data_IF_994142075820
#
_entry.id   IF_994142075820
#
_cell.length_a   1.000
_cell.length_b   1.000
_cell.length_c   1.000
_cell.angle_alpha   90.00
_cell.angle_beta   90.00
_cell.angle_gamma   90.00
#
_symmetry.space_group_name_H-M   'P 1'
#
loop_
_entity.id
_entity.type
_entity.pdbx_description
1 polymer ?
#
# COMPACT_ATOMS: atom_id res chain seq x y z
N UNK A 1 -4.90 -30.80 5.48
CA UNK A 1 -3.50 -31.30 5.53
C UNK A 1 -2.41 -30.73 6.07
N UNK A 2 -1.34 -30.67 6.48
CA UNK A 2 0.04 -30.40 7.40
C UNK A 2 0.78 -31.17 6.40
N UNK A 3 2.28 -30.56 6.49
CA UNK A 3 3.60 -31.05 6.00
C UNK A 3 3.97 -32.34 6.91
N UNK A 4 3.10 -32.60 7.86
CA UNK A 4 3.93 -33.69 8.34
C UNK A 4 3.20 -35.26 7.93
N UNK A 5 1.77 -34.95 7.55
CA UNK A 5 0.34 -35.69 7.13
C UNK A 5 1.40 -36.04 5.70
N UNK A 6 1.40 -34.76 4.68
CA UNK A 6 2.30 -34.68 3.12
C UNK A 6 3.66 -35.61 3.33
N UNK A 7 4.33 -35.41 4.79
CA UNK A 7 5.26 -36.02 4.81
C UNK A 7 5.34 -37.44 4.99
N UNK A 8 4.85 -38.57 5.65
CA UNK A 8 4.10 -39.20 6.00
C UNK A 8 3.71 -40.22 4.76
N UNK A 9 2.58 -39.60 4.02
CA UNK A 9 2.25 -39.85 2.68
C UNK A 9 3.62 -40.43 1.61
N UNK A 10 4.02 -39.27 1.43
CA UNK A 10 5.10 -39.69 0.64
C UNK A 10 6.30 -40.25 1.01
N UNK A 11 6.41 -40.92 2.29
CA UNK A 11 7.66 -41.85 2.91
C UNK A 11 8.63 -40.71 3.16
N UNK A 12 8.64 -39.69 3.28
CA UNK A 12 9.94 -38.93 3.70
C UNK A 12 9.95 -37.93 5.03
N UNK A 13 10.86 -37.26 5.24
CA UNK A 13 11.16 -36.74 6.65
C UNK A 13 9.87 -34.99 6.26
N UNK A 14 9.74 -34.66 7.11
CA UNK A 14 8.85 -33.14 7.01
C UNK A 14 9.90 -31.86 6.53
N UNK A 15 11.03 -32.70 6.87
CA UNK A 15 11.93 -30.97 6.35
C UNK A 15 12.04 -31.42 5.18
N UNK A 16 12.21 -32.59 4.13
CA UNK A 16 12.30 -32.99 2.56
C UNK A 16 11.19 -32.02 2.45
N UNK A 17 9.87 -32.25 2.75
CA UNK A 17 8.99 -31.75 2.49
C UNK A 17 8.71 -30.10 2.46
N UNK A 18 9.51 -29.61 3.43
CA UNK A 18 9.67 -28.24 3.59
C UNK A 18 10.59 -27.66 2.72
N UNK A 19 11.83 -28.38 2.07
CA UNK A 19 12.67 -27.55 1.32
C UNK A 19 12.42 -28.25 -0.10
N UNK A 20 11.56 -28.95 -0.16
CA UNK A 20 10.64 -29.21 -1.47
C UNK A 20 9.64 -27.89 -2.28
N UNK A 21 8.85 -27.71 -1.06
CA UNK A 21 8.07 -26.48 -1.20
C UNK A 21 8.66 -25.05 -1.36
N UNK A 22 9.80 -24.97 -0.85
CA UNK A 22 11.21 -23.66 -1.13
C UNK A 22 11.46 -23.73 -1.78
N UNK A 23 11.93 -24.86 -2.66
CA UNK A 23 12.73 -24.60 -3.77
C UNK A 23 14.36 -25.10 -3.50
N UNK A 24 14.38 -25.53 -2.28
CA UNK A 24 16.07 -25.96 -1.58
C UNK A 24 15.83 -27.16 -2.37
N UNK A 25 17.60 -27.72 -2.01
CA UNK A 25 17.74 -29.48 -2.52
C UNK A 25 16.82 -30.25 -2.21
N UNK A 26 16.59 -31.30 -2.48
CA UNK A 26 15.92 -32.45 -2.20
C UNK A 26 16.25 -33.34 -3.61
N UNK A 27 16.68 -34.38 -3.15
CA UNK A 27 16.74 -35.66 -4.53
C UNK A 27 16.05 -35.80 -4.93
N UNK A 28 16.25 -36.01 -6.38
CA UNK A 28 15.23 -36.27 -7.95
C UNK A 28 14.20 -37.36 -7.10
N UNK A 29 14.24 -38.32 -6.50
CA UNK A 29 13.43 -39.67 -6.02
C UNK A 29 12.36 -38.70 -4.91
N UNK A 30 12.46 -38.10 -4.04
CA UNK A 30 12.38 -37.42 -3.16
C UNK A 30 11.31 -36.26 -3.70
N UNK A 31 11.41 -35.67 -4.79
CA UNK A 31 10.90 -34.77 -5.23
C UNK A 31 9.67 -35.18 -5.82
N UNK A 32 9.87 -36.45 -6.83
CA UNK A 32 8.75 -37.04 -7.52
C UNK A 32 8.02 -37.43 -6.28
N UNK A 33 8.20 -38.18 -4.82
CA UNK A 33 7.40 -38.95 -4.17
C UNK A 33 6.09 -37.93 -3.58
N UNK A 34 7.01 -36.81 -3.22
CA UNK A 34 6.29 -35.47 -2.81
C UNK A 34 5.52 -35.01 -3.58
N UNK A 35 5.94 -34.27 -4.84
CA UNK A 35 4.79 -33.97 -6.09
C UNK A 35 3.84 -34.93 -6.23
N UNK A 36 4.02 -36.43 -6.92
CA UNK A 36 2.64 -36.86 -6.88
C UNK A 36 1.85 -36.70 -5.72
N UNK A 37 2.44 -36.95 -4.33
CA UNK A 37 1.53 -36.89 -3.02
C UNK A 37 0.69 -35.46 -3.51
N UNK A 38 1.56 -34.31 -3.36
CA UNK A 38 0.90 -33.35 -3.38
C UNK A 38 -0.34 -32.99 -4.61
N UNK A 39 -0.05 -33.19 -5.58
CA UNK A 39 -1.13 -33.53 -7.09
C UNK A 39 -2.28 -34.45 -6.74
N UNK A 40 -1.84 -35.60 -5.97
CA UNK A 40 -3.11 -36.47 -5.83
C UNK A 40 -3.65 -36.16 -4.04
N UNK A 41 -3.38 -34.97 -3.54
CA UNK A 41 -4.23 -34.40 -1.63
C UNK A 41 -4.79 -32.96 -2.18
N UNK A 42 -3.96 -32.64 -3.16
CA UNK A 42 -4.18 -31.16 -3.89
C UNK A 42 -3.57 -30.24 -2.50
N UNK A 43 -2.83 -30.72 -1.89
CA UNK A 43 -2.44 -29.55 -0.77
C UNK A 43 -1.68 -28.55 -1.24
N UNK A 44 -2.29 -27.60 -0.02
CA UNK A 44 -0.86 -26.05 -0.68
C UNK A 44 -0.64 -25.97 0.80
N UNK A 45 0.36 -25.39 1.01
CA UNK A 45 0.73 -24.68 2.09
C UNK A 45 0.14 -23.47 2.28
N UNK A 46 -0.22 -23.42 4.00
CA UNK A 46 -0.82 -22.67 4.55
C UNK A 46 -0.52 -21.32 4.60
N UNK A 47 -0.64 -20.23 4.40
CA UNK A 47 -0.51 -18.99 3.93
C UNK A 47 0.15 -18.68 5.45
N UNK A 48 -0.07 -19.15 6.76
CA UNK A 48 -0.09 -18.83 8.36
C UNK A 48 1.87 -19.54 8.45
N UNK A 49 1.64 -21.04 7.90
CA UNK A 49 2.85 -22.06 8.27
C UNK A 49 3.98 -21.13 7.18
N UNK A 50 3.51 -20.89 6.49
CA UNK A 50 4.72 -19.75 5.70
C UNK A 50 5.16 -18.31 6.47
N UNK A 51 3.99 -17.67 7.02
CA UNK A 51 4.40 -16.66 7.44
C UNK A 51 5.34 -17.08 9.11
N UNK A 52 5.08 -17.89 9.60
CA UNK A 52 5.15 -18.52 11.10
C UNK A 52 6.76 -18.37 10.79
N UNK A 53 7.07 -19.22 9.29
CA UNK A 53 8.64 -19.71 9.55
C UNK A 53 9.49 -18.40 8.86
N UNK A 54 8.61 -17.70 7.40
CA UNK A 54 9.41 -16.66 7.09
C UNK A 54 9.66 -15.04 7.83
N UNK A 55 8.93 -15.30 8.62
CA UNK A 55 8.28 -13.88 9.33
C UNK A 55 7.57 -12.71 8.56
N UNK A 56 7.03 -13.33 7.13
CA UNK A 56 7.18 -12.56 6.51
C UNK A 56 5.37 -12.85 5.86
N UNK A 57 4.13 -11.95 6.23
CA UNK A 57 3.12 -12.26 5.51
C UNK A 57 3.08 -12.03 3.80
N UNK A 58 3.56 -11.49 2.92
CA UNK A 58 3.69 -10.94 1.74
C UNK A 58 2.96 -10.88 1.56
N UNK A 59 1.87 -9.49 2.11
CA UNK A 59 1.07 -8.77 2.65
C UNK A 59 1.24 -7.43 2.53
N UNK A 60 1.01 -6.27 1.97
CA UNK A 60 0.72 -4.92 2.09
C UNK A 60 -0.88 -4.15 2.27
N UNK A 61 -0.85 -3.74 3.04
CA UNK A 61 -2.16 -2.87 3.63
C UNK A 61 -2.29 -1.41 3.03
N UNK A 62 -3.29 -1.03 2.01
CA UNK A 62 -3.37 -0.15 1.38
C UNK A 62 -4.53 0.97 1.85
N UNK A 63 -4.36 1.92 2.56
CA UNK A 63 -5.54 2.71 2.76
C UNK A 63 -5.61 3.96 1.74
N UNK A 64 -6.75 3.69 1.01
CA UNK A 64 -7.28 4.87 0.16
C UNK A 64 -8.20 5.58 0.60
N UNK A 65 -8.52 7.32 -0.19
CA UNK A 65 -9.82 7.74 0.67
C UNK A 65 -10.43 8.07 -0.38
N UNK A 66 -10.88 7.03 -1.16
CA UNK A 66 -11.79 7.10 -2.48
C UNK A 66 -11.34 5.64 -3.26
N UNK A 67 -12.47 4.06 -3.55
CA UNK A 67 -11.89 3.50 -4.63
C UNK A 67 -12.61 4.07 -5.78
N UNK A 68 -13.31 5.01 -6.05
CA UNK A 68 -13.99 5.48 -7.36
C UNK A 68 -13.93 6.53 -7.76
N UNK A 69 -12.26 6.80 -7.46
CA UNK A 69 -11.76 8.03 -8.14
C UNK A 69 -10.52 7.67 -8.89
N UNK A 70 -10.89 8.39 -10.33
CA UNK A 70 -9.34 8.03 -11.47
C UNK A 70 -8.32 8.13 -10.65
N UNK A 71 -7.74 8.76 -10.28
CA UNK A 71 -6.81 9.41 -9.68
C UNK A 71 -6.18 7.75 -8.75
N UNK A 72 -6.72 8.13 -7.55
CA UNK A 72 -6.56 6.92 -6.91
C UNK A 72 -6.52 5.21 -7.42
N UNK A 73 -7.80 5.25 -8.35
CA UNK A 73 -7.59 3.36 -8.94
C UNK A 73 -5.89 3.32 -9.81
N UNK A 74 -6.26 4.52 -10.57
CA UNK A 74 -4.19 4.87 -10.92
C UNK A 74 -3.15 4.79 -10.31
N UNK A 75 -3.01 5.34 -8.83
CA UNK A 75 -2.66 4.88 -8.35
C UNK A 75 -2.01 2.99 -7.46
N UNK A 76 -3.76 2.95 -7.22
CA UNK A 76 -3.83 2.00 -6.32
C UNK A 76 -3.33 0.60 -7.83
N UNK A 77 -3.83 0.84 -9.49
CA UNK A 77 -2.98 -0.64 -10.20
C UNK A 77 -1.57 -0.39 -10.26
N UNK A 78 -1.11 0.84 -10.14
CA UNK A 78 0.40 1.49 -9.72
C UNK A 78 1.12 -0.16 -8.58
N UNK A 79 0.28 0.42 -7.42
CA UNK A 79 0.96 -0.29 -6.31
C UNK A 79 0.92 -2.08 -6.61
N UNK A 80 -0.45 -1.77 -6.91
CA UNK A 80 -0.85 -3.59 -7.14
C UNK A 80 -0.21 -4.26 -7.93
N UNK A 81 0.27 -3.79 -9.16
CA UNK A 81 1.36 -4.11 -10.49
C UNK A 81 3.08 -4.31 -9.65
N UNK A 82 3.32 -3.71 -8.79
CA UNK A 82 4.80 -3.65 -8.26
C UNK A 82 4.60 -4.82 -7.14
N UNK A 83 3.84 -4.65 -6.38
CA UNK A 83 3.62 -5.53 -4.90
C UNK A 83 3.33 -7.06 -5.67
N UNK A 84 2.59 -7.28 -6.83
CA UNK A 84 2.30 -8.70 -7.71
C UNK A 84 3.99 -9.01 -8.36
N UNK A 85 4.84 -8.33 -9.02
CA UNK A 85 5.73 -8.88 -9.77
C UNK A 85 6.73 -9.24 -8.73
N UNK A 86 6.76 -8.91 -6.90
CA UNK A 86 7.61 -8.82 -6.26
C UNK A 86 6.77 -10.45 -4.95
N UNK A 87 5.86 -10.54 -5.52
CA UNK A 87 5.05 -11.90 -4.72
C UNK A 87 4.62 -11.02 -3.52
N UNK A 88 3.85 -10.07 -3.18
CA UNK A 88 3.36 -9.43 -2.43
C UNK A 88 1.87 -9.84 -2.92
N UNK A 89 0.69 -9.61 -1.90
CA UNK A 89 -0.48 -9.49 -2.12
C UNK A 89 -0.86 -7.51 -1.92
N UNK A 90 -2.06 -7.41 -2.24
CA UNK A 90 -2.83 -6.04 -1.47
C UNK A 90 -3.89 -6.16 -0.64
N UNK A 91 -3.89 -5.70 0.26
CA UNK A 91 -5.17 -5.50 1.24
C UNK A 91 -5.77 -4.04 1.41
N UNK A 92 -6.38 -3.85 0.84
CA UNK A 92 -7.20 -2.57 0.35
C UNK A 92 -8.38 -2.31 1.34
N UNK A 93 -8.06 -1.15 1.58
CA UNK A 93 -9.06 -0.06 2.53
C UNK A 93 -9.33 1.29 1.79
N UNK A 94 -10.95 1.47 1.42
CA UNK A 94 -11.63 2.56 1.63
C UNK A 94 -11.87 3.23 2.36
N UNK A 95 -11.96 4.59 2.57
CA UNK A 95 -12.49 5.35 3.89
C UNK A 95 -13.25 6.47 3.96
N UNK A 96 -14.15 6.41 2.42
CA UNK A 96 -14.56 7.89 1.81
C UNK A 96 -14.61 9.09 2.69
N UNK A 97 -12.84 9.37 2.42
CA UNK A 97 -12.85 10.28 2.66
C UNK A 97 -12.41 11.18 4.33
N UNK A 98 -12.93 10.00 5.09
CA UNK A 98 -12.85 9.83 6.49
C UNK A 98 -11.75 9.96 7.31
N UNK A 99 -11.03 10.71 7.98
CA UNK A 99 -9.50 10.77 8.64
C UNK A 99 -9.73 9.85 9.93
N UNK A 100 -10.77 9.87 10.54
CA UNK A 100 -10.76 8.69 11.67
C UNK A 100 -11.03 7.13 10.75
N UNK A 101 -11.55 7.07 10.27
CA UNK A 101 -11.35 5.73 9.46
C UNK A 101 -9.56 5.65 9.06
N UNK A 102 -9.56 6.71 8.70
CA UNK A 102 -8.18 6.35 8.04
C UNK A 102 -7.01 5.93 9.66
N UNK A 103 -7.09 6.48 10.38
CA UNK A 103 -6.35 6.08 11.69
C UNK A 103 -7.28 4.71 12.26
N UNK A 104 -8.10 4.06 11.97
CA UNK A 104 -8.84 3.14 12.20
C UNK A 104 -8.12 2.12 11.42
N UNK A 105 -8.05 2.10 10.27
CA UNK A 105 -7.25 1.38 8.98
C UNK A 105 -5.90 0.68 9.33
N UNK A 106 -5.89 2.16 9.90
CA UNK A 106 -4.00 1.85 9.84
C UNK A 106 -3.64 0.91 11.16
N UNK A 107 -4.42 1.55 12.53
CA UNK A 107 -4.37 0.51 13.51
C UNK A 107 -4.79 -0.89 12.98
N UNK A 108 -5.56 -1.12 12.30
CA UNK A 108 -6.56 -2.59 12.05
C UNK A 108 -5.26 -3.42 11.65
N UNK A 109 -4.44 -2.54 10.41
CA UNK A 109 -2.89 -2.95 10.08
C UNK A 109 -1.68 -3.35 10.58
N UNK A 110 -1.77 -2.44 11.63
CA UNK A 110 -0.90 -2.73 12.90
C UNK A 110 -0.63 -3.96 13.35
N UNK A 111 -2.21 -4.49 13.94
CA UNK A 111 -2.94 -5.78 14.10
C UNK A 111 -3.10 -6.56 13.43
N UNK A 112 -2.89 -7.04 12.44
CA UNK A 112 -3.40 -7.47 11.22
C UNK A 112 -1.83 -8.05 10.35
N UNK A 113 -1.33 -8.95 9.86
CA UNK A 113 -0.28 -9.51 9.82
C UNK A 113 0.02 -8.85 8.65
N UNK A 114 0.76 -7.68 8.38
CA UNK A 114 1.12 -6.93 6.97
C UNK A 114 2.68 -6.37 7.52
N UNK A 115 3.54 -6.91 6.14
CA UNK A 115 4.71 -6.35 5.88
C UNK A 115 5.01 -4.79 5.95
N UNK A 116 3.55 -3.90 5.62
CA UNK A 116 4.21 -2.65 5.49
C UNK A 116 2.55 -1.85 4.81
N UNK A 117 2.67 -1.08 5.39
CA UNK A 117 1.23 0.19 4.83
C UNK A 117 1.58 1.18 3.74
N UNK A 118 0.45 1.07 3.16
CA UNK A 118 1.16 2.47 1.87
C UNK A 118 -0.73 3.04 2.82
N UNK A 119 -0.59 4.10 2.53
CA UNK A 119 -1.32 5.27 3.11
C UNK A 119 -1.71 6.26 2.08
N UNK A 120 -2.70 6.61 1.20
CA UNK A 120 -3.12 8.03 0.25
C UNK A 120 -3.77 8.80 1.30
N UNK A 121 -3.03 9.26 1.95
CA UNK A 121 -3.35 10.50 2.48
C UNK A 121 -4.13 11.58 2.41
N UNK A 122 -4.96 11.78 3.04
CA UNK A 122 -5.60 13.80 2.28
C UNK A 122 -5.75 14.79 3.55
N UNK A 123 -5.41 14.06 5.20
CA UNK A 123 -5.53 15.20 5.99
C UNK A 123 -4.97 14.49 7.44
N UNK A 124 -3.77 14.95 7.13
CA UNK A 124 -3.22 14.48 8.93
C UNK A 124 -3.44 14.92 10.14
N UNK A 125 -4.20 13.92 10.89
CA UNK A 125 -4.86 13.94 12.35
C UNK A 125 -3.90 14.04 13.52
N UNK A 126 -4.32 14.45 15.11
CA UNK A 126 -3.41 14.42 15.55
C UNK A 126 -3.44 12.55 15.61
N UNK A 127 -4.10 11.68 15.52
CA UNK A 127 -4.79 10.31 15.17
C UNK A 127 -3.46 9.69 14.14
N UNK A 128 -3.61 10.48 13.02
CA UNK A 128 -2.41 10.15 12.37
C UNK A 128 -0.66 10.16 12.77
N UNK A 129 -0.88 11.52 13.29
CA UNK A 129 0.81 11.87 13.96
C UNK A 129 0.98 10.86 14.90
N UNK A 130 -0.05 10.32 16.26
CA UNK A 130 0.34 9.47 16.61
C UNK A 130 0.60 8.22 16.46
N UNK A 131 -0.49 7.50 15.96
CA UNK A 131 0.15 6.79 15.01
C UNK A 131 1.49 5.62 14.58
N UNK A 132 1.64 7.01 13.45
CA UNK A 132 3.09 6.88 12.86
C UNK A 132 4.43 7.41 13.89
N UNK A 133 4.04 8.00 14.63
CA UNK A 133 5.36 7.78 16.03
C UNK A 133 5.03 6.04 16.82
N UNK A 134 4.18 5.67 16.89
CA UNK A 134 4.34 4.73 17.70
C UNK A 134 4.61 3.25 17.17
N UNK A 135 3.90 3.13 15.65
CA UNK A 135 4.14 2.19 14.72
C UNK A 135 5.33 1.01 14.79
N UNK A 136 5.22 0.24 14.71
CA UNK A 136 6.64 -0.25 14.09
C UNK A 136 6.58 -1.08 12.43
N UNK A 137 5.39 -0.99 12.24
CA UNK A 137 5.49 -1.43 10.79
C UNK A 137 5.76 -0.54 9.79
N UNK A 138 6.44 -0.28 8.73
CA UNK A 138 7.05 0.48 7.70
C UNK A 138 5.24 1.36 7.15
N UNK A 139 5.79 2.12 7.17
CA UNK A 139 4.68 3.21 6.42
C UNK A 139 4.73 4.36 5.40
N UNK A 140 4.53 4.03 4.14
CA UNK A 140 5.14 5.36 3.21
C UNK A 140 3.46 6.29 3.20
N UNK A 141 3.46 7.19 2.93
CA UNK A 141 2.63 7.82 2.38
C UNK A 141 2.52 8.52 1.62
N UNK A 142 1.59 8.78 0.51
CA UNK A 142 1.01 8.72 -0.89
C UNK A 142 0.56 10.25 -0.82
N UNK A 143 0.74 11.65 -1.54
CA UNK A 143 0.00 12.94 -1.53
C UNK A 143 0.26 13.37 -0.80
N UNK A 144 0.70 13.48 0.41
CA UNK A 144 0.97 14.28 1.56
C UNK A 144 2.24 14.18 2.22
N UNK A 145 3.05 15.21 3.34
CA UNK A 145 4.32 15.66 3.16
C UNK A 145 4.21 15.23 5.32
N UNK A 146 5.11 14.21 5.74
CA UNK A 146 5.78 14.08 6.90
C UNK A 146 6.87 14.29 7.07
N UNK A 147 7.18 14.49 8.23
CA UNK A 147 8.74 14.41 9.00
C UNK A 147 8.78 12.56 9.57
N UNK A 148 7.44 11.99 9.76
CA UNK A 148 7.24 10.85 10.58
C UNK A 148 7.17 9.32 9.60
N UNK A 149 7.21 9.44 8.57
CA UNK A 149 7.40 8.75 7.29
C UNK A 149 8.35 8.86 6.07
N UNK A 150 8.01 8.20 5.07
CA UNK A 150 8.63 7.96 3.85
C UNK A 150 7.41 8.73 3.11
N UNK A 151 7.38 9.84 2.56
CA UNK A 151 6.58 10.33 1.69
C UNK A 151 6.66 10.54 -0.19
N UNK A 152 6.19 10.41 -0.67
CA UNK A 152 5.68 10.44 -2.12
C UNK A 152 4.35 11.27 -2.48
N UNK A 153 5.06 12.72 -2.62
CA UNK A 153 4.28 13.53 -3.31
C UNK A 153 4.16 14.29 -4.33
N UNK A 154 3.53 15.19 -5.03
CA UNK A 154 3.29 16.32 -6.04
C UNK A 154 3.56 17.43 -5.67
N UNK A 155 4.40 18.34 -6.27
CA UNK A 155 4.75 19.82 -6.22
C UNK A 155 3.45 20.56 -6.71
N UNK A 156 2.50 20.41 -5.73
CA UNK A 156 1.19 21.03 -5.45
C UNK A 156 1.28 22.54 -5.68
N UNK A 157 2.53 22.65 -4.96
CA UNK A 157 2.65 24.63 -5.15
C UNK A 157 3.13 24.95 -6.43
N UNK A 158 4.04 24.06 -7.31
CA UNK A 158 4.44 24.08 -8.51
C UNK A 158 3.37 24.21 -9.63
N UNK A 159 2.51 23.39 -9.85
CA UNK A 159 1.28 23.00 -10.12
C UNK A 159 0.13 23.69 -10.17
N UNK A 160 -0.19 24.57 -9.21
CA UNK A 160 -0.87 25.57 -8.56
C UNK A 160 -0.46 26.61 -9.64
N UNK A 161 0.75 27.43 -9.62
CA UNK A 161 1.77 28.71 -9.75
C UNK A 161 1.52 28.54 -11.40
N UNK A 162 2.47 27.44 -11.90
CA UNK A 162 1.68 27.14 -13.16
C UNK A 162 0.06 27.38 -14.46
N UNK A 163 -0.75 26.96 -13.51
CA UNK A 163 -2.11 27.14 -13.98
C UNK A 163 -2.42 28.09 -13.39
N UNK A 164 -2.06 29.10 -12.15
CA UNK A 164 -2.18 30.39 -12.55
C UNK A 164 -1.85 31.46 -13.18
N UNK A 165 -0.36 31.43 -13.66
CA UNK A 165 0.14 31.66 -15.11
C UNK A 165 -0.12 31.67 -16.28
N UNK A 166 -1.04 30.80 -16.65
CA UNK A 166 -1.83 30.38 -17.63
C UNK A 166 -3.39 31.15 -17.55
N UNK A 167 -3.46 31.51 -16.68
CA UNK A 167 -5.47 31.71 -16.24
C UNK A 167 -4.93 33.55 -16.00
N UNK A 168 -3.82 33.99 -15.64
CA UNK A 168 -3.65 35.02 -16.20
C UNK A 168 -3.16 35.66 -17.16
N UNK A 169 -2.79 34.88 -17.93
CA UNK A 169 -2.60 35.04 -19.90
C UNK A 169 -3.70 35.03 -20.55
N UNK A 170 -4.91 34.81 -19.97
CA UNK A 170 -6.20 35.13 -20.52
C UNK A 170 -6.88 36.28 -20.33
N UNK A 171 -6.65 37.31 -19.88
CA UNK A 171 -7.07 39.04 -19.49
C UNK A 171 -8.11 39.20 -19.30
N UNK A 172 -8.96 38.13 -18.29
CA UNK A 172 -10.45 37.85 -17.78
C UNK A 172 -10.49 38.92 -16.83
N UNK A 173 -11.44 39.48 -16.90
CA UNK A 173 -12.16 40.53 -15.17
C UNK A 173 -12.59 39.11 -14.47
N UNK A 174 -12.26 38.85 -13.13
CA UNK A 174 -12.72 37.82 -12.38
C UNK A 174 -12.63 36.61 -12.73
N UNK A 175 -11.69 36.17 -11.71
CA UNK A 175 -11.11 35.07 -11.94
C UNK A 175 -12.21 33.92 -10.55
N UNK A 176 -12.75 32.72 -10.71
CA UNK A 176 -13.30 31.83 -9.59
C UNK A 176 -11.93 30.66 -9.87
N UNK A 177 -11.88 30.64 -8.32
CA UNK A 177 -11.01 29.30 -7.82
C UNK A 177 -11.85 28.19 -7.09
N UNK A 178 -12.05 26.90 -7.90
CA UNK A 178 -12.69 25.63 -7.08
C UNK A 178 -11.91 24.95 -6.72
N UNK A 179 -11.61 24.37 -5.55
CA UNK A 179 -10.69 23.52 -4.73
C UNK A 179 -11.09 22.83 -3.70
N UNK A 180 -10.43 22.15 -3.44
CA UNK A 180 -10.73 21.11 -1.66
C UNK A 180 -10.40 22.19 -0.92
N UNK A 181 -10.97 21.58 0.29
CA UNK A 181 -10.45 22.17 1.65
C UNK A 181 -8.88 22.23 1.81
N UNK A 182 -8.75 23.72 2.23
CA UNK A 182 -7.72 24.18 2.78
C UNK A 182 -6.41 23.00 3.81
N UNK A 183 -7.59 22.70 4.74
CA UNK A 183 -6.80 21.20 5.80
C UNK A 183 -6.62 20.57 5.29
N UNK A 184 -6.69 20.08 3.50
CA UNK A 184 -5.39 18.90 3.03
C UNK A 184 -4.07 20.23 2.70
N UNK A 185 -3.28 19.63 3.31
CA UNK A 185 -2.19 20.90 2.51
C UNK A 185 -1.22 20.74 0.96
N UNK A 186 -1.69 19.76 0.95
CA UNK A 186 -0.94 19.76 -0.62
C UNK A 186 -2.49 20.10 -1.70
N UNK A 187 -3.49 19.17 -2.17
CA UNK A 187 -3.90 19.61 -3.25
C UNK A 187 -4.92 20.29 -2.59
N UNK A 188 -5.54 20.83 -1.19
CA UNK A 188 -5.96 22.35 -0.51
C UNK A 188 -4.84 23.48 -0.90
N UNK A 189 -4.13 23.53 0.53
CA UNK A 189 -3.61 24.93 0.56
C UNK A 189 -2.67 25.11 -0.53
N UNK A 190 -2.02 23.79 -0.61
CA UNK A 190 -0.64 24.54 -1.41
C UNK A 190 -0.80 25.03 -2.77
N UNK A 191 -1.86 23.90 -3.26
CA UNK A 191 -2.26 24.37 -4.88
C UNK A 191 -3.07 25.46 -5.28
N UNK A 192 -3.99 26.23 -4.22
CA UNK A 192 -4.33 27.28 -4.05
C UNK A 192 -3.31 28.28 -3.66
N UNK A 193 -2.70 28.47 -2.72
CA UNK A 193 -1.23 29.23 -2.48
C UNK A 193 -0.88 29.70 -3.87
N UNK A 194 -0.29 28.08 -5.02
CA UNK A 194 0.51 28.33 -6.06
C UNK A 194 -0.25 29.07 -7.19
N UNK A 195 -1.59 28.79 -7.22
CA UNK A 195 -2.48 29.45 -8.46
C UNK A 195 -2.70 30.71 -7.99
N UNK A 196 -2.79 31.42 -6.57
CA UNK A 196 -2.61 33.15 -6.41
C UNK A 196 -1.52 33.62 -6.87
N UNK A 197 -0.15 32.79 -6.23
CA UNK A 197 0.92 33.30 -6.45
C UNK A 197 1.29 33.71 -7.85
N UNK A 198 0.88 32.46 -8.92
CA UNK A 198 0.66 32.49 -10.49
C UNK A 198 0.11 33.75 -10.80
N UNK A 199 -1.24 33.75 -11.02
CA UNK A 199 -1.91 35.29 -10.93
C UNK A 199 -0.90 36.66 -10.48
N UNK A 200 -0.48 36.64 -9.53
CA UNK A 200 0.49 37.80 -9.30
C UNK A 200 1.46 38.07 -10.08
N UNK A 201 1.81 37.35 -10.72
CA UNK A 201 3.53 37.28 -11.06
C UNK A 201 3.13 37.16 -12.74
N UNK A 202 1.93 37.32 -13.15
CA UNK A 202 1.90 37.21 -14.63
C UNK A 202 1.42 38.73 -14.63
#
# INVERSE_FOLDING_TARGET
MTIKEIAQLAGVSSAAVSRYLNGGYVSEEKKEQIRKVIEETGYQPSAQARMLRTKKASLVGVVVPKINSESISRITAGIESVLAERGYQMLLAGTDNTPAKEVEYLRLFENYPVDGIILVGTMFTAGHRKFLKETKVPVVVIGQHTNLANCIYHDDYGAGKAMGQVVAGFSKKGIAYIGVTRDDKAAGAAREDGFIAGLKNA
#
